data_IF_229931495500
#
_entry.id   IF_229931495500
#
_cell.length_a   1.000
_cell.length_b   1.000
_cell.length_c   1.000
_cell.angle_alpha   90.00
_cell.angle_beta   90.00
_cell.angle_gamma   90.00
#
_symmetry.space_group_name_H-M   'P 1'
#
loop_
_entity.id
_entity.type
_entity.pdbx_description
1 polymer ?
#
# COMPACT_ATOMS: atom_id res chain seq x y z
N UNK A 1 0.22 -6.75 -11.31
CA UNK A 1 -0.38 -5.40 -10.43
C UNK A 1 -0.71 -4.20 -11.28
N UNK A 2 -1.83 -3.38 -11.40
CA UNK A 2 -1.93 -2.07 -12.22
C UNK A 2 -0.59 -1.38 -11.62
N UNK A 3 -0.02 -0.80 -12.59
CA UNK A 3 0.70 0.11 -12.05
C UNK A 3 0.54 1.75 -12.15
N UNK A 4 1.18 1.96 -10.69
CA UNK A 4 0.75 3.66 -10.05
C UNK A 4 1.07 4.72 -11.53
N UNK A 5 2.06 4.68 -11.88
CA UNK A 5 2.12 6.00 -13.24
C UNK A 5 1.21 5.68 -14.23
N UNK A 6 0.21 5.02 -13.94
CA UNK A 6 -1.58 5.41 -14.95
C UNK A 6 -1.65 6.25 -14.68
N UNK A 7 -1.59 6.71 -13.18
CA UNK A 7 -2.72 7.82 -12.77
C UNK A 7 -2.37 9.23 -13.53
N UNK A 8 -0.83 9.25 -14.15
CA UNK A 8 -0.58 10.76 -15.07
C UNK A 8 -1.36 10.77 -16.20
N UNK A 9 -1.99 9.66 -16.98
CA UNK A 9 -2.24 9.65 -18.19
C UNK A 9 -3.68 9.85 -18.43
N UNK A 10 -4.47 9.75 -17.55
CA UNK A 10 -5.96 9.83 -17.79
C UNK A 10 -6.51 11.32 -17.51
N UNK A 11 -6.05 12.17 -17.54
CA UNK A 11 -6.50 13.78 -17.34
C UNK A 11 -5.99 14.50 -18.27
N UNK A 12 -6.55 15.10 -19.26
CA UNK A 12 -6.03 15.80 -20.91
C UNK A 12 -5.79 17.32 -20.49
N UNK A 13 -4.77 17.47 -21.55
CA UNK A 13 -4.12 18.59 -22.24
C UNK A 13 -3.98 19.57 -20.88
N UNK A 14 -2.88 19.63 -19.94
CA UNK A 14 -1.82 20.76 -19.90
C UNK A 14 -0.22 20.60 -20.24
N UNK A 15 -0.53 20.45 -21.60
CA UNK A 15 1.17 21.01 -22.10
C UNK A 15 1.36 22.20 -21.34
N UNK A 16 2.37 22.48 -20.06
CA UNK A 16 2.51 22.97 -19.07
C UNK A 16 3.64 23.02 -18.52
N UNK A 17 4.75 23.92 -18.97
CA UNK A 17 6.31 24.01 -17.85
C UNK A 17 7.15 22.89 -18.26
N UNK A 18 6.98 21.73 -18.93
CA UNK A 18 7.95 21.11 -19.34
C UNK A 18 8.79 20.80 -20.65
N UNK A 19 8.09 21.58 -21.34
CA UNK A 19 9.03 21.73 -22.79
C UNK A 19 10.48 22.70 -22.45
N UNK A 20 10.25 23.17 -22.02
CA UNK A 20 11.40 24.62 -21.42
C UNK A 20 12.26 24.22 -21.09
N UNK A 21 12.27 22.62 -20.02
CA UNK A 21 13.62 22.60 -19.31
C UNK A 21 14.04 21.24 -19.83
N UNK A 22 13.48 20.57 -20.39
CA UNK A 22 13.62 19.43 -21.54
C UNK A 22 14.67 19.34 -22.70
N UNK A 23 15.02 20.88 -23.08
CA UNK A 23 15.70 20.71 -24.46
C UNK A 23 16.81 20.97 -24.39
N UNK A 24 17.40 20.86 -23.52
CA UNK A 24 18.98 20.64 -23.28
C UNK A 24 19.45 19.98 -22.90
N UNK A 25 18.87 18.47 -22.11
CA UNK A 25 19.44 17.20 -21.81
C UNK A 25 19.11 15.75 -22.44
N UNK A 26 19.58 15.68 -23.19
CA UNK A 26 19.21 13.98 -23.54
C UNK A 26 20.14 13.45 -23.05
N UNK A 27 19.49 12.99 -21.73
CA UNK A 27 19.97 12.07 -20.83
C UNK A 27 18.73 11.09 -20.36
N UNK A 28 19.00 9.71 -21.06
CA UNK A 28 18.19 8.85 -20.45
C UNK A 28 17.97 8.61 -19.01
N UNK A 29 16.73 7.84 -18.65
CA UNK A 29 16.01 7.63 -17.27
C UNK A 29 17.02 6.89 -16.28
N UNK A 30 18.27 6.58 -15.96
CA UNK A 30 19.37 6.50 -15.00
C UNK A 30 19.65 7.63 -14.23
N UNK A 31 19.98 8.48 -14.95
CA UNK A 31 20.18 10.10 -14.05
C UNK A 31 19.52 10.43 -12.46
N UNK A 32 18.33 10.83 -13.17
CA UNK A 32 17.60 11.18 -12.75
C UNK A 32 16.92 10.62 -11.15
N UNK A 33 16.80 9.22 -11.26
CA UNK A 33 16.51 8.30 -10.84
C UNK A 33 18.05 7.72 -9.29
N UNK A 34 18.92 8.11 -9.87
CA UNK A 34 20.26 7.96 -8.91
C UNK A 34 20.51 9.19 -8.38
N UNK A 35 20.13 10.57 -8.74
CA UNK A 35 20.35 11.87 -7.92
C UNK A 35 18.97 11.82 -6.79
N UNK A 36 18.04 11.55 -7.20
CA UNK A 36 16.66 11.15 -6.27
C UNK A 36 17.00 10.02 -5.18
N UNK A 37 17.92 9.20 -5.63
CA UNK A 37 18.31 8.32 -4.62
C UNK A 37 19.33 8.40 -3.51
N UNK A 38 19.88 9.45 -3.56
CA UNK A 38 20.21 10.41 -2.25
C UNK A 38 19.73 10.95 -1.52
N UNK A 39 19.37 11.10 -0.21
CA UNK A 39 18.35 11.13 0.98
C UNK A 39 17.97 12.91 0.70
N UNK A 40 19.93 13.61 0.15
CA UNK A 40 19.65 14.91 0.80
C UNK A 40 18.82 15.19 -0.74
N UNK A 41 19.08 15.11 -2.14
CA UNK A 41 18.12 15.35 -2.82
C UNK A 41 16.67 15.51 -2.76
N UNK A 42 16.18 14.24 -2.46
CA UNK A 42 15.00 14.02 -2.03
C UNK A 42 14.45 14.96 -1.50
N UNK A 43 15.10 15.48 -0.17
CA UNK A 43 14.74 15.94 0.62
C UNK A 43 14.94 17.51 -0.10
N UNK A 44 15.57 17.95 -0.37
CA UNK A 44 15.58 18.90 -1.28
C UNK A 44 13.95 19.17 -2.17
N UNK A 45 13.96 18.26 -2.92
CA UNK A 45 12.47 18.16 -3.89
C UNK A 45 11.33 17.76 -2.89
N UNK A 46 11.24 17.27 -2.05
CA UNK A 46 10.21 17.43 -1.40
C UNK A 46 9.98 19.15 -0.81
N UNK A 47 11.03 19.50 -0.24
CA UNK A 47 10.95 21.01 -0.08
C UNK A 47 10.06 22.07 -0.82
N UNK A 48 10.91 22.05 -2.26
CA UNK A 48 10.63 22.98 -3.00
C UNK A 48 8.88 22.15 -3.28
N UNK A 49 8.11 20.86 -3.57
CA UNK A 49 6.92 20.63 -3.60
C UNK A 49 6.27 21.22 -2.72
N UNK A 50 6.41 21.09 -1.03
CA UNK A 50 5.77 21.50 -0.16
C UNK A 50 5.97 22.80 -0.19
N UNK A 51 6.14 24.05 -0.27
CA UNK A 51 6.56 25.18 -0.71
C UNK A 51 5.76 25.64 -1.94
N UNK A 52 5.39 24.97 -2.60
CA UNK A 52 4.60 25.17 -3.91
C UNK A 52 3.18 24.59 -3.39
N UNK A 53 2.98 24.11 -3.07
CA UNK A 53 1.83 23.27 -2.18
C UNK A 53 1.22 24.01 -1.24
N UNK A 54 2.03 24.95 -0.06
CA UNK A 54 1.47 25.16 1.10
C UNK A 54 1.83 27.11 0.72
N UNK A 55 2.62 27.55 0.46
CA UNK A 55 2.67 28.68 -0.97
C UNK A 55 2.30 29.78 -1.27
N UNK A 56 1.86 28.73 -2.50
CA UNK A 56 0.90 29.31 -3.38
C UNK A 56 -0.39 28.51 -3.45
N UNK A 57 -1.14 28.48 -2.53
CA UNK A 57 -2.13 27.26 -2.66
C UNK A 57 -3.63 27.52 -3.90
N UNK A 58 -3.36 28.43 -4.01
CA UNK A 58 -4.00 29.01 -5.75
C UNK A 58 -3.28 29.13 -7.21
N UNK A 59 -1.85 28.76 -7.16
CA UNK A 59 -1.71 29.01 -8.12
C UNK A 59 -1.75 28.34 -8.98
N UNK A 60 -1.78 27.90 -10.24
CA UNK A 60 -1.93 27.20 -11.76
C UNK A 60 -0.90 26.13 -11.26
N UNK A 61 0.31 26.23 -10.98
CA UNK A 61 1.68 25.32 -10.88
C UNK A 61 1.51 24.48 -9.21
N UNK A 62 0.29 25.07 -8.48
CA UNK A 62 0.03 24.08 -7.23
C UNK A 62 -0.72 22.59 -7.50
N UNK A 63 -1.61 23.31 -8.76
CA UNK A 63 -2.20 21.95 -9.27
C UNK A 63 -2.30 20.78 -9.49
N UNK A 64 -2.09 19.65 -8.61
CA UNK A 64 -1.80 18.54 -9.27
C UNK A 64 -0.33 18.14 -8.48
N UNK A 65 0.18 19.36 -7.89
CA UNK A 65 1.29 19.31 -7.35
C UNK A 65 2.10 18.12 -6.23
N UNK A 66 0.92 17.78 -5.74
CA UNK A 66 0.31 16.75 -4.55
C UNK A 66 1.00 15.00 -5.54
N UNK A 67 0.63 15.17 -6.41
CA UNK A 67 0.80 14.18 -7.84
C UNK A 67 2.01 13.90 -8.14
N UNK A 68 2.78 14.93 -8.37
CA UNK A 68 4.27 15.35 -9.21
C UNK A 68 5.16 14.80 -7.76
N UNK A 69 4.90 15.58 -6.58
CA UNK A 69 5.85 14.70 -5.36
C UNK A 69 5.47 13.56 -5.02
N UNK A 70 4.16 12.88 -4.80
CA UNK A 70 4.52 11.29 -5.25
C UNK A 70 4.90 10.82 -5.79
N UNK A 71 5.04 11.15 -7.36
CA UNK A 71 5.71 9.82 -8.31
C UNK A 71 7.02 10.57 -8.72
N UNK A 72 7.75 11.54 -8.19
CA UNK A 72 9.04 12.12 -8.36
C UNK A 72 9.68 12.01 -6.87
N UNK A 73 9.18 11.65 -5.85
CA UNK A 73 9.88 11.39 -5.02
C UNK A 73 9.26 9.90 -4.02
N UNK A 74 8.07 9.73 -3.49
CA UNK A 74 7.65 8.42 -2.69
C UNK A 74 7.66 7.18 -3.70
N UNK A 75 6.82 7.36 -5.18
CA UNK A 75 6.63 6.15 -5.99
C UNK A 75 7.94 5.74 -6.37
N UNK A 76 8.36 6.78 -7.19
CA UNK A 76 10.08 6.43 -7.69
C UNK A 76 10.85 5.82 -7.00
N UNK A 77 11.26 5.59 -5.81
CA UNK A 77 11.84 4.75 -4.51
C UNK A 77 11.34 3.54 -4.31
N UNK A 78 9.67 3.66 -4.18
CA UNK A 78 9.40 2.32 -4.17
C UNK A 78 9.17 1.53 -5.03
N UNK A 79 9.30 1.78 -6.34
CA UNK A 79 9.77 1.35 -7.74
C UNK A 79 10.99 0.79 -7.67
N UNK A 80 12.36 1.75 -7.29
CA UNK A 80 13.07 0.89 -7.29
C UNK A 80 13.51 0.27 -6.46
N UNK A 81 13.00 0.33 -4.95
CA UNK A 81 13.04 -0.91 -4.13
C UNK A 81 12.86 -2.29 -4.66
N UNK A 82 11.47 -2.40 -5.34
CA UNK A 82 10.02 -3.01 -5.74
C UNK A 82 11.28 -3.76 -6.76
N UNK A 83 12.44 -3.48 -7.71
CA UNK A 83 12.55 -4.03 -8.29
C UNK A 83 13.86 -4.86 -8.34
N UNK A 84 14.52 -4.31 -7.44
CA UNK A 84 14.88 -4.78 -6.50
C UNK A 84 15.62 -6.02 -5.47
N UNK A 85 14.07 -5.91 -4.76
CA UNK A 85 13.35 -6.71 -3.93
C UNK A 85 12.91 -8.08 -4.58
N UNK A 86 11.93 -7.91 -4.88
CA UNK A 86 10.92 -8.72 -5.31
C UNK A 86 11.82 -10.40 -6.78
N UNK A 87 13.20 -9.99 -7.22
CA UNK A 87 13.40 -10.98 -7.59
C UNK A 87 14.07 -12.04 -6.35
N UNK A 88 14.99 -11.42 -5.79
CA UNK A 88 15.55 -11.87 -4.68
C UNK A 88 14.81 -12.58 -4.05
N UNK A 89 13.29 -12.02 -3.82
CA UNK A 89 12.22 -13.07 -3.09
C UNK A 89 11.35 -14.10 -3.76
N UNK A 90 11.63 -14.34 -4.78
CA UNK A 90 10.95 -15.09 -5.87
C UNK A 90 12.19 -16.03 -6.19
N UNK A 91 13.71 -15.77 -5.82
CA UNK A 91 14.63 -17.13 -5.82
C UNK A 91 14.64 -18.13 -4.44
N UNK A 92 15.17 -19.33 -5.17
CA UNK A 92 15.03 -20.71 -4.18
C UNK A 92 15.99 -19.90 -3.10
N UNK A 93 15.62 -20.68 -1.48
CA UNK A 93 16.46 -20.39 -0.67
C UNK A 93 17.97 -20.96 -0.73
N UNK A 94 18.95 -20.08 -0.82
CA UNK A 94 20.57 -20.44 -1.30
C UNK A 94 21.18 -19.36 -1.57
N UNK A 95 20.55 -18.12 -1.23
CA UNK A 95 21.08 -16.84 -1.61
C UNK A 95 22.68 -16.38 -0.49
N UNK A 96 23.61 -16.18 -1.06
CA UNK A 96 25.06 -15.89 -0.62
C UNK A 96 24.96 -14.40 0.51
N UNK A 97 24.00 -13.64 -0.09
CA UNK A 97 23.87 -12.31 0.03
C UNK A 97 22.14 -12.02 1.22
N UNK A 98 22.22 -13.08 1.70
CA UNK A 98 20.65 -13.27 2.76
C UNK A 98 20.78 -11.67 3.92
N UNK A 99 22.15 -11.09 4.28
CA UNK A 99 22.32 -10.24 5.47
C UNK A 99 22.14 -9.04 4.38
N UNK A 100 22.96 -8.75 3.51
CA UNK A 100 22.44 -7.84 2.50
C UNK A 100 20.77 -7.44 2.20
N UNK A 101 20.54 -8.61 1.66
CA UNK A 101 19.19 -8.48 1.31
C UNK A 101 18.36 -7.93 2.39
N UNK A 102 18.28 -8.62 3.50
CA UNK A 102 17.99 -8.36 4.71
C UNK A 102 18.03 -6.74 5.11
N UNK A 103 19.23 -5.88 5.10
CA UNK A 103 19.48 -5.07 5.15
C UNK A 103 18.47 -4.12 4.40
N UNK A 104 19.00 -4.61 2.97
CA UNK A 104 17.80 -3.71 1.95
C UNK A 104 16.40 -3.22 1.98
N UNK A 105 15.55 -4.57 2.64
CA UNK A 105 14.52 -4.43 3.02
C UNK A 105 13.95 -3.97 4.13
N UNK A 106 14.76 -3.76 5.31
CA UNK A 106 14.76 -3.06 6.23
C UNK A 106 15.22 -1.48 5.77
N UNK A 107 15.91 -0.82 5.27
CA UNK A 107 16.15 0.19 4.65
C UNK A 107 14.58 0.67 3.94
N UNK A 108 14.08 -0.36 3.22
CA UNK A 108 12.82 -0.01 2.32
C UNK A 108 11.51 0.20 3.67
N UNK A 109 11.61 -0.74 4.53
CA UNK A 109 10.26 -0.73 5.46
C UNK A 109 10.69 0.76 6.22
N UNK A 110 12.03 0.98 6.64
CA UNK A 110 12.28 2.23 7.40
C UNK A 110 11.58 3.53 6.60
N UNK A 111 11.87 3.64 5.13
CA UNK A 111 11.60 4.60 4.28
C UNK A 111 10.05 4.79 4.30
N UNK A 112 9.48 3.47 4.01
CA UNK A 112 7.93 3.29 4.33
C UNK A 112 7.31 4.45 5.34
N UNK A 113 7.46 3.98 6.65
CA UNK A 113 7.59 4.61 7.59
C UNK A 113 7.59 6.12 7.63
N UNK A 114 8.65 6.38 7.30
CA UNK A 114 9.63 7.65 7.23
C UNK A 114 7.91 9.05 6.45
N UNK A 115 8.06 7.68 4.90
CA UNK A 115 7.22 8.36 4.26
C UNK A 115 5.14 8.28 4.78
N UNK A 116 5.50 7.53 4.98
CA UNK A 116 3.60 7.51 6.10
C UNK A 116 3.84 8.71 6.63
N UNK A 117 4.65 9.06 7.66
CA UNK A 117 4.59 10.33 8.73
C UNK A 117 4.81 11.36 7.65
N UNK A 118 5.34 11.56 6.55
CA UNK A 118 5.40 12.42 5.71
C UNK A 118 4.29 13.31 5.23
N UNK A 119 3.31 12.21 4.75
CA UNK A 119 2.40 12.25 3.88
C UNK A 119 0.96 12.74 5.41
N UNK A 120 1.38 11.91 6.70
CA UNK A 120 -0.28 12.27 7.53
C UNK A 120 0.46 13.86 7.93
N UNK A 121 1.54 14.75 8.02
CA UNK A 121 1.98 15.40 7.92
C UNK A 121 1.32 16.40 7.15
N UNK A 122 1.75 16.39 5.79
CA UNK A 122 0.79 17.15 4.83
C UNK A 122 -0.46 16.99 4.81
N UNK A 123 -1.42 16.30 4.75
CA UNK A 123 -2.58 16.22 5.20
C UNK A 123 -3.20 16.85 6.50
N UNK A 124 -2.21 16.61 7.93
CA UNK A 124 -3.03 17.23 8.68
C UNK A 124 -2.53 18.77 8.58
N UNK A 125 -1.59 19.45 7.93
CA UNK A 125 -1.52 20.97 7.58
C UNK A 125 -2.30 21.23 6.75
N UNK A 126 -2.72 20.61 5.64
CA UNK A 126 -4.14 20.81 4.63
C UNK A 126 -5.27 20.88 5.01
N UNK A 127 -5.60 20.30 6.05
CA UNK A 127 -7.03 20.05 6.76
C UNK A 127 -6.88 21.24 7.87
N UNK A 128 -5.74 21.87 8.65
CA UNK A 128 -5.95 22.29 9.21
C UNK A 128 -5.87 24.00 8.49
N UNK A 129 -5.06 24.12 8.18
CA UNK A 129 -4.84 25.74 6.79
C UNK A 129 -5.87 26.26 6.42
N UNK A 130 -6.57 25.06 5.54
CA UNK A 130 -7.83 25.24 4.45
C UNK A 130 -9.25 24.84 5.34
N UNK A 131 -9.27 24.52 6.70
CA UNK A 131 -10.20 24.67 7.30
C UNK A 131 -11.53 23.06 6.89
N UNK A 132 -10.75 22.36 6.61
CA UNK A 132 -11.40 21.07 5.75
C UNK A 132 -12.25 20.49 6.38
N UNK A 133 -13.32 21.00 7.35
CA UNK A 133 -14.09 19.81 8.37
C UNK A 133 -14.59 18.69 7.88
N UNK A 134 -14.88 18.47 6.37
CA UNK A 134 -15.46 17.31 6.32
C UNK A 134 -14.16 16.42 5.68
N UNK A 135 -13.12 16.09 6.29
CA UNK A 135 -11.60 15.18 6.14
C UNK A 135 -11.78 15.29 7.53
N UNK A 136 -12.11 15.92 8.89
CA UNK A 136 -11.88 15.35 10.03
C UNK A 136 -12.84 14.23 10.66
N UNK A 137 -13.35 13.67 10.16
CA UNK A 137 -14.18 12.39 10.74
C UNK A 137 -12.77 11.28 10.08
N UNK A 138 -12.43 11.33 8.79
CA UNK A 138 -11.19 10.28 8.61
C UNK A 138 -9.92 11.00 9.33
N UNK A 139 -9.98 11.88 9.68
CA UNK A 139 -8.56 11.79 10.93
C UNK A 139 -8.81 11.35 11.89
N UNK A 140 -10.11 11.60 12.74
CA UNK A 140 -10.07 10.69 13.87
C UNK A 140 -10.51 9.10 13.71
N UNK A 141 -10.80 8.72 12.16
CA UNK A 141 -11.23 7.30 12.47
C UNK A 141 -9.52 6.71 11.85
N UNK A 142 -8.61 7.60 11.51
CA UNK A 142 -7.25 7.15 11.35
C UNK A 142 -5.98 6.96 11.74
N UNK A 143 -6.70 8.08 13.18
CA UNK A 143 -5.67 8.24 14.46
C UNK A 143 -4.77 9.82 14.19
N UNK A 144 -5.25 9.86 12.80
CA UNK A 144 -4.23 11.39 12.62
C UNK A 144 -4.28 12.28 13.44
N UNK A 145 -3.62 12.36 14.99
CA UNK A 145 -3.56 13.23 15.82
C UNK A 145 -3.09 14.45 15.23
N UNK A 146 -3.39 15.91 14.61
CA UNK A 146 -3.38 16.94 14.23
C UNK A 146 -1.93 17.93 15.45
N UNK A 147 -2.04 17.34 16.58
CA UNK A 147 -0.79 17.49 17.53
C UNK A 147 0.41 17.27 17.72
N UNK A 148 0.58 15.85 17.34
CA UNK A 148 1.49 14.91 17.51
C UNK A 148 2.83 15.49 16.60
N UNK A 149 1.71 15.55 15.59
CA UNK A 149 3.28 16.36 14.19
C UNK A 149 4.16 17.29 14.43
N UNK A 150 3.00 18.51 15.17
CA UNK A 150 3.77 19.90 14.89
C UNK A 150 4.86 19.60 16.46
N UNK A 151 4.59 18.72 17.32
CA UNK A 151 5.73 18.26 18.21
C UNK A 151 7.17 18.04 17.66
N UNK A 152 6.91 17.14 16.24
CA UNK A 152 8.07 16.41 15.94
C UNK A 152 8.51 17.19 14.60
N UNK A 153 8.05 18.32 14.13
CA UNK A 153 8.42 19.35 13.05
C UNK A 153 9.10 20.51 14.07
N UNK A 154 8.81 20.53 15.08
CA UNK A 154 9.08 21.88 16.09
C UNK A 154 9.94 21.51 16.62
N UNK A 155 10.17 20.22 16.98
CA UNK A 155 11.88 19.53 17.69
C UNK A 155 12.65 19.62 16.10
N UNK A 156 12.22 19.29 15.48
CA UNK A 156 13.20 19.61 13.70
C UNK A 156 13.72 20.70 13.69
N UNK A 157 12.87 21.51 14.01
CA UNK A 157 13.57 22.81 13.59
C UNK A 157 14.73 23.88 14.73
N UNK A 158 14.17 23.04 15.98
CA UNK A 158 14.83 23.77 17.34
C UNK A 158 16.35 23.22 17.27
N UNK A 159 16.56 21.34 16.80
CA UNK A 159 17.64 21.13 16.09
C UNK A 159 18.92 21.53 15.21
N UNK A 160 18.07 22.72 14.74
CA UNK A 160 18.83 23.70 13.26
C UNK A 160 18.35 24.63 13.59
N UNK A 161 19.19 25.68 14.94
CA UNK A 161 19.24 26.97 14.64
C UNK A 161 19.64 27.45 15.57
N UNK A 162 20.94 28.42 15.51
CA UNK A 162 21.38 29.35 16.46
C UNK A 162 20.91 30.25 16.27
N UNK A 163 20.59 30.40 17.20
CA UNK A 163 19.72 32.63 17.50
C UNK A 163 19.24 32.83 16.48
N UNK A 164 17.92 33.16 16.82
CA UNK A 164 17.44 34.85 17.12
C UNK A 164 15.86 34.58 17.47
N UNK A 165 15.51 35.40 18.20
CA UNK A 165 14.07 35.42 19.17
C UNK A 165 13.35 35.61 18.08
N UNK A 166 12.38 34.38 17.51
CA UNK A 166 11.35 34.47 16.85
C UNK A 166 10.07 35.23 18.27
N UNK A 167 9.68 36.47 17.75
CA UNK A 167 8.85 37.16 18.04
C UNK A 167 6.77 35.74 17.71
N UNK A 168 6.48 36.26 19.20
CA UNK A 168 5.03 35.26 19.09
C UNK A 168 4.08 35.71 18.64
N UNK A 169 3.92 35.03 17.36
CA UNK A 169 2.94 35.78 16.46
C UNK A 169 2.09 34.13 16.76
N UNK A 170 0.90 34.15 17.65
CA UNK A 170 0.08 33.24 17.82
C UNK A 170 -1.05 33.97 16.85
N UNK A 171 -1.73 32.49 16.00
CA UNK A 171 -2.46 32.95 15.17
C UNK A 171 -2.34 33.77 13.73
N UNK A 172 -2.62 33.06 12.39
CA UNK A 172 -2.39 33.31 10.80
C UNK A 172 -3.98 33.49 11.04
N UNK A 173 -4.26 34.89 10.72
CA UNK A 173 -5.04 35.65 10.16
C UNK A 173 -5.45 35.33 8.61
N UNK A 174 -6.08 34.71 8.29
CA UNK A 174 -6.38 34.48 7.09
C UNK A 174 -5.88 35.60 5.45
N UNK A 175 -4.42 35.78 5.04
CA UNK A 175 -4.39 36.56 3.85
C UNK A 175 -4.81 36.57 2.52
N UNK A 176 -5.94 35.44 2.85
CA UNK A 176 -6.72 35.34 0.99
C UNK A 176 -7.82 35.42 0.88
N UNK A 177 -9.51 35.61 0.20
CA UNK A 177 -10.34 36.18 -0.07
C UNK A 177 -10.38 34.65 0.51
N UNK A 178 -11.48 34.33 0.90
CA UNK A 178 -12.50 33.21 1.63
C UNK A 178 -12.58 32.58 0.51
N UNK A 179 -11.87 31.11 0.81
CA UNK A 179 -11.94 29.92 -0.15
C UNK A 179 -12.97 29.91 -0.77
N UNK A 180 -12.88 29.99 -2.16
CA UNK A 180 -14.20 30.03 -2.92
C UNK A 180 -14.29 28.63 -2.91
N UNK A 181 -15.89 27.71 -3.50
CA UNK A 181 -16.14 26.52 -3.25
C UNK A 181 -15.32 25.67 -3.80
N UNK A 182 -14.65 25.98 -5.28
CA UNK A 182 -14.11 25.23 -5.83
C UNK A 182 -12.43 25.30 -5.19
N UNK A 183 -11.92 26.21 -4.43
CA UNK A 183 -10.18 26.23 -3.85
C UNK A 183 -10.61 24.91 -2.90
N UNK A 184 -11.58 25.22 -1.65
CA UNK A 184 -12.22 24.38 -0.92
C UNK A 184 -12.34 22.66 -1.65
N UNK A 185 -12.85 22.72 -2.35
CA UNK A 185 -12.90 21.26 -3.15
C UNK A 185 -11.29 20.48 -3.97
N UNK A 186 -10.98 21.92 -4.58
CA UNK A 186 -9.37 21.73 -4.96
C UNK A 186 -8.37 20.87 -3.68
N UNK A 187 -8.57 21.55 -2.33
CA UNK A 187 -7.78 21.09 -1.39
C UNK A 187 -7.99 19.55 -0.85
N UNK A 188 -9.80 19.16 -1.27
CA UNK A 188 -10.40 18.19 -0.41
C UNK A 188 -9.87 16.99 -1.41
N UNK A 189 -9.70 17.39 -2.40
CA UNK A 189 -8.95 16.36 -3.87
C UNK A 189 -7.29 16.07 -3.57
N UNK A 190 -6.85 16.78 -2.67
CA UNK A 190 -5.32 16.75 -2.79
C UNK A 190 -5.47 15.94 -1.21
N UNK A 191 -6.23 15.91 -0.11
CA UNK A 191 -6.67 15.42 0.79
C UNK A 191 -7.01 14.01 0.83
N UNK A 192 -7.85 13.91 -0.26
CA UNK A 192 -8.50 12.73 -0.94
C UNK A 192 -7.34 11.80 -1.43
N UNK A 193 -6.48 12.30 -2.49
CA UNK A 193 -5.29 11.59 -2.84
C UNK A 193 -3.95 11.27 -1.75
N UNK A 194 -3.90 12.16 -1.33
CA UNK A 194 -3.03 12.00 0.14
C UNK A 194 -3.59 10.73 0.81
N UNK A 195 -4.49 10.58 1.07
CA UNK A 195 -5.01 9.04 1.92
C UNK A 195 -4.93 8.14 0.75
N UNK A 196 -5.19 7.71 -0.49
CA UNK A 196 -4.83 7.02 -1.21
C UNK A 196 -2.88 6.97 -1.19
N UNK A 197 -2.52 7.66 -0.98
CA UNK A 197 -1.03 7.36 -0.88
C UNK A 197 -0.93 6.82 0.55
N UNK A 198 -1.13 6.97 1.32
CA UNK A 198 -0.87 6.35 2.71
C UNK A 198 -1.66 5.25 2.85
N UNK A 199 -2.50 4.83 2.12
CA UNK A 199 -3.20 3.41 1.88
C UNK A 199 -2.04 2.37 0.99
N UNK A 200 -1.23 3.23 0.24
CA UNK A 200 -0.58 2.53 -0.37
C UNK A 200 1.35 1.95 0.01
N UNK A 201 1.18 3.02 0.50
CA UNK A 201 2.22 2.85 1.98
C UNK A 201 2.26 1.91 2.43
N UNK A 202 1.04 1.81 3.02
CA UNK A 202 0.16 0.44 4.29
C UNK A 202 0.51 -0.55 3.86
N UNK A 203 0.20 -0.68 2.67
CA UNK A 203 0.01 -2.17 2.11
C UNK A 203 1.21 -2.68 1.38
N UNK A 204 1.68 -1.50 0.88
CA UNK A 204 3.65 -2.02 0.75
C UNK A 204 4.57 -2.50 2.00
N UNK A 205 3.97 -1.45 2.80
CA UNK A 205 4.37 -2.10 4.24
C UNK A 205 4.16 -3.39 5.04
N UNK A 206 3.16 -3.64 4.84
CA UNK A 206 2.53 -5.21 4.89
C UNK A 206 3.45 -6.21 4.00
N UNK A 207 3.09 -5.98 2.51
CA UNK A 207 3.18 -7.07 1.40
C UNK A 207 5.00 -7.34 1.92
N UNK A 208 5.95 -6.59 2.27
CA UNK A 208 7.20 -6.57 2.58
C UNK A 208 7.12 -6.63 3.90
N UNK A 209 6.92 -6.59 4.97
CA UNK A 209 7.35 -6.75 6.42
C UNK A 209 7.10 -7.90 6.54
N UNK A 210 5.38 -8.63 6.06
CA UNK A 210 5.42 -9.94 6.25
C UNK A 210 6.53 -11.12 5.63
N UNK A 211 6.86 -11.69 6.57
CA UNK A 211 7.87 -12.94 6.28
C UNK A 211 6.88 -13.85 5.91
N UNK A 212 7.85 -14.47 5.00
CA UNK A 212 7.12 -15.83 3.81
C UNK A 212 6.52 -16.99 4.83
N UNK A 213 7.60 -16.91 5.27
CA UNK A 213 7.25 -18.42 6.53
C UNK A 213 5.87 -18.00 7.44
N UNK A 214 4.95 -17.51 7.47
CA UNK A 214 4.31 -16.31 8.41
C UNK A 214 2.43 -16.72 7.36
N UNK A 215 2.28 -16.77 6.56
CA UNK A 215 1.71 -16.80 5.57
C UNK A 215 0.98 -18.12 5.43
N UNK A 216 1.94 -19.17 5.96
CA UNK A 216 1.47 -20.77 5.82
C UNK A 216 1.37 -21.35 7.25
N UNK A 217 1.32 -20.44 8.48
CA UNK A 217 0.69 -20.72 9.38
C UNK A 217 -0.49 -20.87 9.00
N UNK A 218 -1.54 -21.70 9.15
CA UNK A 218 -2.69 -22.44 9.45
C UNK A 218 -2.51 -22.16 11.24
N UNK A 219 -4.34 -21.89 11.14
CA UNK A 219 -4.49 -21.46 12.41
C UNK A 219 -4.35 -22.46 13.67
N UNK A 220 -3.17 -22.79 14.10
CA UNK A 220 -2.64 -23.89 14.62
C UNK A 220 -3.43 -23.50 16.27
N UNK A 221 -4.13 -24.51 16.58
CA UNK A 221 -4.81 -24.60 17.84
C UNK A 221 -3.93 -25.24 18.47
N UNK A 222 -2.91 -24.36 19.46
CA UNK A 222 -2.18 -24.83 20.18
C UNK A 222 -2.68 -24.48 21.86
N UNK A 223 -3.06 -25.29 22.44
CA UNK A 223 -3.42 -25.15 23.81
C UNK A 223 -2.35 -25.07 24.48
N UNK A 224 -2.14 -23.90 24.86
CA UNK A 224 -0.55 -24.17 26.05
C UNK A 224 -1.02 -24.50 26.99
N UNK A 225 -0.67 -25.45 27.64
CA UNK A 225 -0.88 -25.54 29.18
C UNK A 225 0.37 -25.10 30.17
N UNK A 226 -0.19 -23.81 30.55
CA UNK A 226 0.41 -24.02 32.08
C UNK A 226 2.37 -23.21 32.50
N UNK A 227 1.56 -21.90 32.66
CA UNK A 227 3.08 -21.58 33.47
C UNK A 227 3.16 -20.08 33.73
N UNK A 228 3.44 -19.65 35.23
CA UNK A 228 2.73 -18.72 35.43
C UNK A 228 4.12 -17.24 36.07
N UNK A 229 3.46 -15.98 35.73
CA UNK A 229 4.09 -14.77 36.50
C UNK A 229 4.67 -14.23 35.99
N UNK A 230 4.80 -12.74 35.03
CA UNK A 230 5.45 -11.78 34.55
C UNK A 230 5.17 -10.35 33.78
N UNK A 231 4.43 -9.81 34.76
CA UNK A 231 3.83 -8.44 34.45
C UNK A 231 4.54 -7.33 33.66
N UNK A 232 3.87 -7.52 32.46
CA UNK A 232 4.32 -6.34 31.88
C UNK A 232 3.21 -6.52 30.61
N UNK A 233 2.39 -5.11 30.33
CA UNK A 233 0.88 -4.88 29.40
C UNK A 233 1.63 -5.04 28.50
N UNK A 234 1.95 -6.33 27.60
CA UNK A 234 2.08 -6.44 25.94
C UNK A 234 0.34 -6.28 25.68
N UNK A 235 -0.09 -5.37 25.02
CA UNK A 235 -1.46 -5.30 24.24
C UNK A 235 -1.54 -6.76 23.28
N UNK A 236 -2.30 -7.83 23.42
CA UNK A 236 -2.81 -9.05 23.39
C UNK A 236 -2.59 -8.22 21.82
N UNK A 237 -1.44 -8.78 20.46
CA UNK A 237 -1.82 -8.55 19.26
C UNK A 237 -2.92 -9.81 18.45
N UNK A 238 -4.07 -8.88 19.13
CA UNK A 238 -5.28 -9.94 18.82
C UNK A 238 -5.13 -9.89 16.97
N UNK A 239 -5.17 -11.06 16.22
CA UNK A 239 -4.99 -11.15 14.83
C UNK A 239 -5.67 -9.47 14.17
N UNK A 240 -4.77 -8.87 14.17
CA UNK A 240 -4.90 -7.71 12.88
C UNK A 240 -5.53 -8.39 11.79
N UNK A 241 -6.34 -7.83 11.44
CA UNK A 241 -6.67 -8.57 9.90
C UNK A 241 -5.80 -8.19 8.77
N UNK A 242 -5.48 -8.84 8.20
CA UNK A 242 -4.27 -8.00 6.83
C UNK A 242 -4.62 -7.24 6.36
N UNK A 243 -3.82 -6.35 5.65
CA UNK A 243 -4.32 -5.41 5.02
C UNK A 243 -5.11 -4.45 5.79
N UNK A 244 -5.34 -4.07 6.97
CA UNK A 244 -6.47 -3.54 7.59
C UNK A 244 -6.38 -2.09 7.38
N UNK A 245 -4.75 -1.71 7.74
CA UNK A 245 -4.69 -0.19 8.06
C UNK A 245 -4.28 0.64 6.42
N UNK A 246 -3.99 -0.94 5.26
CA UNK A 246 -4.52 0.14 3.85
C UNK A 246 -5.74 0.16 3.25
N UNK A 247 -6.38 -0.71 3.97
CA UNK A 247 -7.91 -1.04 3.68
C UNK A 247 -9.03 0.38 4.77
N UNK A 248 -8.27 0.82 5.92
CA UNK A 248 -8.81 1.65 6.05
C UNK A 248 -8.52 3.16 5.91
N UNK A 249 -7.39 3.53 5.17
CA UNK A 249 -7.30 4.66 4.76
C UNK A 249 -7.99 4.75 2.71
N UNK A 250 -8.32 3.44 2.92
CA UNK A 250 -9.05 3.44 1.53
C UNK A 250 -10.33 3.89 1.79
N UNK A 251 -11.01 2.94 2.61
CA UNK A 251 -12.44 3.37 2.86
C UNK A 251 -12.64 4.86 2.98
N UNK A 252 -11.61 5.49 3.96
CA UNK A 252 -11.92 7.19 4.37
C UNK A 252 -11.84 7.65 2.96
N UNK A 253 -11.16 7.39 2.47
CA UNK A 253 -10.88 8.28 0.92
C UNK A 253 -11.86 8.39 -0.01
N UNK A 254 -12.73 7.07 -0.02
CA UNK A 254 -13.72 6.54 -0.84
C UNK A 254 -15.53 7.19 0.21
N UNK A 255 -15.20 7.36 1.83
CA UNK A 255 -16.03 8.26 2.32
C UNK A 255 -15.89 9.65 2.06
N UNK A 256 -14.87 10.30 1.88
CA UNK A 256 -14.46 11.73 1.67
C UNK A 256 -14.90 11.93 0.07
N UNK A 257 -14.69 11.36 -0.84
CA UNK A 257 -15.42 11.49 -1.86
C UNK A 257 -15.90 10.24 -2.95
N UNK A 258 -16.97 10.23 -2.98
CA UNK A 258 -17.58 8.51 -3.30
C UNK A 258 -17.86 8.67 -4.45
N UNK A 259 -17.66 10.12 -5.35
CA UNK A 259 -17.78 9.77 -6.72
C UNK A 259 -16.76 8.98 -7.63
N UNK A 260 -15.53 8.99 -6.70
CA UNK A 260 -14.17 8.78 -7.98
C UNK A 260 -13.85 7.25 -7.48
N UNK A 261 -13.65 6.21 -8.76
CA UNK A 261 -13.76 5.41 -8.30
C UNK A 261 -12.44 4.69 -8.58
N UNK A 262 -10.79 5.32 -7.83
CA UNK A 262 -9.77 4.57 -7.56
C UNK A 262 -9.72 4.15 -5.92
N UNK A 263 -10.45 4.62 -5.09
CA UNK A 263 -10.71 3.83 -3.77
C UNK A 263 -10.96 2.26 -3.96
N UNK A 264 -11.89 2.55 -4.45
CA UNK A 264 -12.67 1.07 -4.87
C UNK A 264 -11.91 0.04 -5.78
N UNK A 265 -10.82 0.37 -6.49
CA UNK A 265 -9.71 -0.46 -7.32
C UNK A 265 -8.85 -0.81 -6.17
N UNK A 266 -8.71 0.45 -5.46
CA UNK A 266 -7.41 -0.33 -4.38
C UNK A 266 -8.28 -1.12 -3.27
N UNK A 267 -8.98 -1.12 -2.91
CA UNK A 267 -9.78 -2.11 -2.08
C UNK A 267 -9.81 -3.23 -3.22
N UNK A 268 -10.25 -3.11 -3.98
CA UNK A 268 -9.73 -4.74 -4.44
C UNK A 268 -8.58 -5.46 -4.74
N UNK A 269 -7.42 -4.51 -4.82
CA UNK A 269 -6.37 -4.94 -4.75
C UNK A 269 -6.20 -5.77 -3.21
N UNK A 270 -6.61 -5.11 -2.24
CA UNK A 270 -6.25 -5.22 -0.49
C UNK A 270 -7.23 -6.75 -0.92
N UNK A 271 -8.49 -6.99 -1.32
CA UNK A 271 -9.16 -8.08 -1.20
C UNK A 271 -8.80 -8.94 -1.90
N UNK A 272 -7.92 -8.77 -3.13
CA UNK A 272 -7.42 -9.47 -3.77
C UNK A 272 -6.34 -10.67 -3.04
N UNK A 273 -5.54 -9.80 -2.27
CA UNK A 273 -4.32 -10.25 -0.86
C UNK A 273 -4.93 -11.09 -0.29
N UNK A 274 -6.24 -10.31 0.28
CA UNK A 274 -6.80 -11.62 1.39
C UNK A 274 -7.33 -12.20 0.79
N UNK A 275 -7.43 -12.88 -0.27
CA UNK A 275 -8.02 -13.80 -1.27
C UNK A 275 -9.68 -13.93 -1.17
N UNK A 276 -9.85 -12.96 -0.71
CA UNK A 276 -11.96 -12.28 -0.93
C UNK A 276 -11.55 -12.09 -2.47
N UNK A 277 -12.18 -12.77 -3.54
CA UNK A 277 -11.75 -12.57 -4.79
C UNK A 277 -13.44 -12.27 -4.92
N UNK A 278 -14.54 -12.36 -4.69
CA UNK A 278 -15.93 -11.83 -4.32
C UNK A 278 -15.49 -10.25 -3.91
N UNK A 279 -15.30 -9.97 -3.31
CA UNK A 279 -15.39 -8.48 -2.83
C UNK A 279 -14.23 -8.28 -3.45
N UNK A 280 -13.36 -8.47 -4.27
CA UNK A 280 -12.61 -8.01 -4.96
C UNK A 280 -13.05 -7.45 -6.23
N UNK A 281 -13.54 -8.36 -6.94
CA UNK A 281 -14.75 -8.64 -8.23
C UNK A 281 -15.90 -7.42 -8.16
N UNK A 282 -16.79 -7.33 -6.65
CA UNK A 282 -17.46 -6.19 -6.75
C UNK A 282 -16.90 -5.18 -6.53
N UNK A 283 -15.73 -4.35 -5.88
CA UNK A 283 -15.23 -3.61 -5.91
C UNK A 283 -14.30 -3.07 -6.93
N UNK A 284 -14.29 -3.47 -8.22
CA UNK A 284 -13.28 -3.56 -9.15
C UNK A 284 -15.04 -2.85 -10.09
N UNK A 285 -15.77 -3.66 -9.81
CA UNK A 285 -17.38 -3.13 -10.85
C UNK A 285 -17.68 -1.48 -9.92
N UNK A 286 -17.54 -1.74 -8.91
CA UNK A 286 -17.60 -0.23 -8.04
C UNK A 286 -17.09 0.96 -8.51
N UNK A 287 -15.72 0.41 -9.07
CA UNK A 287 -14.87 1.39 -9.85
C UNK A 287 -15.21 1.82 -11.17
N UNK A 288 -15.79 1.28 -11.98
CA UNK A 288 -16.59 1.32 -13.06
C UNK A 288 -17.73 2.15 -13.26
N UNK A 289 -18.74 1.77 -12.13
CA UNK A 289 -19.97 2.55 -11.73
C UNK A 289 -20.00 4.09 -10.81
N UNK A 290 -19.41 4.35 -10.61
CA UNK A 290 -19.27 5.88 -10.04
C UNK A 290 -19.10 6.68 -11.28
N UNK A 291 -19.55 8.22 -11.11
CA UNK A 291 -19.72 9.24 -11.69
C UNK A 291 -18.22 9.54 -12.33
N UNK A 292 -16.94 9.04 -11.71
CA UNK A 292 -15.87 9.47 -12.07
C UNK A 292 -15.04 7.93 -12.16
N UNK A 293 -14.96 7.74 -13.07
CA UNK A 293 -14.71 5.69 -12.91
C UNK A 293 -13.49 5.71 -13.21
N UNK A 294 -13.05 4.62 -12.71
CA UNK A 294 -11.17 3.90 -12.66
C UNK A 294 -11.02 3.15 -14.26
N UNK A 295 -10.72 3.38 -15.23
CA UNK A 295 -10.75 2.47 -16.35
C UNK A 295 -9.61 1.20 -16.16
N UNK A 296 -8.69 1.21 -15.13
CA UNK A 296 -7.48 0.30 -14.83
C UNK A 296 -8.73 -0.88 -14.52
N UNK A 297 -9.73 -0.89 -13.52
CA UNK A 297 -10.78 -1.74 -13.05
C UNK A 297 -10.78 -2.71 -13.47
N UNK A 298 -11.20 -2.49 -14.99
CA UNK A 298 -11.83 -3.25 -16.10
C UNK A 298 -10.39 -4.35 -16.44
N UNK A 299 -9.62 -4.03 -16.72
CA UNK A 299 -8.20 -4.67 -17.15
C UNK A 299 -7.85 -5.32 -15.80
N UNK A 300 -7.89 -5.23 -14.65
CA UNK A 300 -8.08 -5.81 -13.69
C UNK A 300 -8.68 -7.00 -13.40
N UNK A 301 -9.85 -6.81 -13.84
CA UNK A 301 -11.46 -7.60 -13.79
C UNK A 301 -10.86 -8.83 -14.81
N UNK A 302 -10.40 -8.15 -16.38
CA UNK A 302 -10.27 -9.12 -16.90
C UNK A 302 -8.96 -10.32 -16.92
N UNK A 303 -8.29 -9.94 -15.94
CA UNK A 303 -7.12 -10.56 -16.12
C UNK A 303 -7.33 -11.20 -14.69
N UNK A 304 -8.14 -10.80 -13.75
CA UNK A 304 -8.44 -12.35 -12.73
C UNK A 304 -9.47 -12.78 -13.39
N UNK A 305 -10.05 -12.86 -14.30
CA UNK A 305 -11.33 -13.99 -14.11
C UNK A 305 -10.03 -15.06 -15.26
N UNK A 306 -9.56 -14.38 -16.41
CA UNK A 306 -8.56 -15.61 -16.82
C UNK A 306 -7.77 -16.17 -15.80
N UNK A 307 -7.20 -15.86 -14.76
CA UNK A 307 -6.45 -16.31 -13.46
C UNK A 307 -7.55 -17.03 -12.65
N UNK A 308 -9.12 -16.68 -13.19
CA UNK A 308 -9.94 -18.14 -12.19
C UNK A 308 -10.44 -19.64 -12.97
N UNK A 309 -10.08 -18.49 -14.27
CA UNK A 309 -10.17 -20.26 -15.52
C UNK A 309 -8.92 -21.24 -15.61
N UNK A 310 -8.10 -20.58 -15.48
CA UNK A 310 -6.93 -21.48 -14.79
C UNK A 310 -7.09 -22.21 -13.74
N UNK A 311 -7.33 -21.61 -12.61
CA UNK A 311 -7.21 -22.29 -11.73
C UNK A 311 -8.24 -23.44 -11.71
N UNK A 312 -9.54 -23.20 -12.28
CA UNK A 312 -10.74 -24.18 -12.39
C UNK A 312 -9.77 -25.14 -13.20
N UNK A 313 -9.55 -25.10 -14.30
CA UNK A 313 -8.55 -25.78 -15.26
C UNK A 313 -7.82 -26.85 -14.38
N UNK A 314 -7.09 -26.26 -13.53
CA UNK A 314 -6.09 -26.76 -12.81
C UNK A 314 -6.34 -27.64 -11.85
N UNK A 315 -7.52 -27.83 -11.00
CA UNK A 315 -8.74 -28.31 -10.00
C UNK A 315 -9.17 -29.41 -11.06
N UNK A 316 -9.78 -29.32 -12.32
CA UNK A 316 -10.15 -30.44 -12.56
C UNK A 316 -9.26 -31.75 -13.07
N UNK A 317 -8.10 -30.71 -13.62
CA UNK A 317 -7.02 -31.81 -14.13
C UNK A 317 -6.42 -32.60 -12.81
N UNK A 318 -6.37 -32.30 -11.77
CA UNK A 318 -5.50 -33.06 -10.73
C UNK A 318 -6.87 -34.04 -10.10
N UNK A 319 -8.07 -33.70 -10.86
CA UNK A 319 -8.76 -34.63 -10.05
C UNK A 319 -9.13 -35.78 -10.90
N UNK A 320 -9.56 -35.47 -12.35
CA UNK A 320 -9.23 -36.29 -13.38
C UNK A 320 -7.97 -37.27 -12.80
N UNK A 321 -6.41 -36.55 -12.58
CA UNK A 321 -5.83 -37.51 -12.25
C UNK A 321 -5.65 -38.28 -10.87
N UNK A 322 -6.10 -37.89 -9.96
CA UNK A 322 -6.71 -38.84 -9.06
C UNK A 322 -7.63 -39.67 -9.01
N UNK A 323 -8.39 -39.67 -10.19
CA UNK A 323 -9.44 -41.06 -10.58
C UNK A 323 -9.01 -41.79 -11.65
N UNK A 324 -8.03 -41.35 -11.89
CA UNK A 324 -6.79 -42.34 -13.05
C UNK A 324 -6.02 -43.40 -12.28
N UNK A 325 -5.78 -42.57 -10.93
CA UNK A 325 -4.38 -44.01 -10.43
C UNK A 325 -5.58 -44.93 -9.56
N UNK A 326 -5.04 -46.49 -10.47
CA UNK A 326 -5.06 -47.41 -9.86
C UNK A 326 -5.26 -47.79 -8.24
N UNK A 327 -6.14 -48.34 -7.80
CA UNK A 327 -6.48 -48.41 -6.37
C UNK A 327 -4.68 -49.50 -6.22
N UNK A 328 -4.22 -49.00 -5.36
CA UNK A 328 -3.23 -49.76 -4.34
C UNK A 328 -4.06 -51.45 -4.54
N UNK A 329 -3.21 -52.43 -5.06
CA UNK A 329 -3.59 -53.80 -4.84
C UNK A 329 -4.65 -53.76 -3.34
N UNK A 330 -5.91 -54.25 -3.26
CA UNK A 330 -5.96 -55.12 -2.15
C UNK A 330 -5.24 -56.21 -2.23
N UNK A 331 -4.46 -56.57 -1.83
CA UNK A 331 -3.70 -57.81 -1.68
C UNK A 331 -4.58 -58.64 -0.85
N UNK A 332 -5.84 -59.08 -1.25
CA UNK A 332 -6.14 -60.37 -0.72
C UNK A 332 -5.31 -61.32 -0.68
N UNK A 333 -5.22 -61.79 0.46
CA UNK A 333 -4.56 -62.72 0.72
C UNK A 333 -5.20 -64.42 0.79
N UNK A 334 -4.54 -65.06 -0.10
CA UNK A 334 -4.98 -66.11 -0.72
C UNK A 334 -5.58 -67.05 0.97
N UNK A 335 -6.63 -67.95 0.97
CA UNK A 335 -7.22 -68.14 2.04
C UNK A 335 -6.37 -69.22 2.11
N UNK A 336 -6.20 -70.03 3.44
CA UNK A 336 -4.91 -70.89 3.41
C UNK A 336 -5.96 -72.16 3.15
N UNK A 337 -5.21 -73.45 2.53
CA UNK A 337 -5.71 -74.84 1.78
C UNK A 337 -6.06 -75.45 3.64
N UNK A 338 -7.26 -75.66 3.78
CA UNK A 338 -7.46 -76.90 4.47
C UNK A 338 -6.73 -78.01 4.33
N UNK A 339 -6.02 -78.88 4.86
CA UNK A 339 -5.62 -79.76 4.64
C UNK A 339 -6.60 -81.03 4.93
N UNK A 340 -7.48 -81.49 4.25
CA UNK A 340 -8.37 -83.01 4.68
C UNK A 340 -7.45 -84.08 6.00
N UNK A 341 -8.28 -83.98 6.30
CA UNK A 341 -7.60 -85.11 7.67
C UNK A 341 -8.57 -85.86 7.85
N UNK A 342 -8.10 -87.18 7.37
CA UNK A 342 -9.02 -87.97 6.27
C UNK A 342 -9.33 -88.65 8.58
N UNK A 343 -10.39 -88.95 8.53
CA UNK A 343 -11.27 -89.70 9.83
C UNK A 343 -11.19 -90.85 9.72
N UNK A 344 -10.20 -91.52 9.43
CA UNK A 344 -10.31 -93.39 9.03
C UNK A 344 -9.50 -93.77 10.73
N UNK A 345 -10.28 -94.07 11.68
CA UNK A 345 -10.53 -94.94 12.65
C UNK A 345 -11.30 -94.68 13.65
N UNK A 346 -12.13 -95.67 14.05
CA UNK A 346 -12.72 -96.53 14.89
C UNK A 346 -14.39 -96.03 15.77
#
# INVERSE_FOLDING_TARGET
MGDPSKLSRVQGTSKGLWPTFVESSSFETPGIVRLISSSNARSRIQRKYKDILFGFPFARQAQAVDQSLWSDTSYALIAQYRSRIDPIRASPPGNKNAVENRKMLQKFLAFLGAEGTFWSGIVSRLVRIHGLTEANGAMVALGMNIVEFENRESLARQGQIDMAPAALEDNPTPTHPPPSHEHRSNKLLVVFRALIYLGDIARYREQYGTHPNKANSEPSTKRSRGGRRGKGGGAEKLNEKPFSKAEAFYVQARLLLPDYGNPFNQLAIVHSYQHDFFGAALNYYRALCVRKPFPTAQDNLIRRKEGSKKLVATIQAKEKAKQSQPGSLRQTTTPPKISRVDSNRM
#
